data_IF_484719547692
#
_entry.id   IF_484719547692
#
_cell.length_a   1.000
_cell.length_b   1.000
_cell.length_c   1.000
_cell.angle_alpha   90.00
_cell.angle_beta   90.00
_cell.angle_gamma   90.00
#
_symmetry.space_group_name_H-M   'P 1'
#
loop_
_entity.id
_entity.type
_entity.pdbx_description
1 polymer ?
#
# COMPACT_ATOMS: atom_id res chain seq x y z
N UNK A 1 25.44 -19.12 -8.86
CA UNK A 1 24.49 -18.40 -9.26
C UNK A 1 24.13 -17.27 -7.88
N UNK A 2 24.88 -15.75 -8.01
CA UNK A 2 25.40 -14.98 -7.40
C UNK A 2 24.22 -14.56 -6.43
N UNK A 3 25.02 -14.59 -5.28
CA UNK A 3 24.10 -14.04 -3.66
C UNK A 3 23.91 -12.71 -4.12
N UNK A 4 24.13 -11.50 -5.02
CA UNK A 4 23.69 -10.54 -4.78
C UNK A 4 22.66 -10.55 -6.06
N UNK A 5 21.58 -11.28 -6.93
CA UNK A 5 21.05 -11.77 -7.37
C UNK A 5 19.98 -12.68 -6.50
N UNK A 6 19.75 -13.03 -5.77
CA UNK A 6 18.78 -13.33 -4.60
C UNK A 6 18.79 -12.22 -3.59
N UNK A 7 19.74 -11.37 -3.74
CA UNK A 7 19.09 -10.02 -2.79
C UNK A 7 18.58 -8.64 -3.82
N UNK A 8 18.59 -9.15 -4.74
CA UNK A 8 17.98 -7.92 -5.99
C UNK A 8 16.48 -8.62 -5.69
N UNK A 9 16.13 -9.72 -5.93
CA UNK A 9 14.89 -10.47 -5.99
C UNK A 9 14.07 -9.96 -4.39
N UNK A 10 15.03 -10.49 -3.96
CA UNK A 10 14.24 -10.16 -2.14
C UNK A 10 13.53 -8.54 -1.98
N UNK A 11 14.52 -7.39 -2.61
CA UNK A 11 14.40 -5.85 -2.59
C UNK A 11 13.14 -5.98 -3.42
N UNK A 12 13.17 -6.64 -4.60
CA UNK A 12 12.05 -6.46 -5.88
C UNK A 12 10.87 -6.91 -5.37
N UNK A 13 11.09 -8.06 -4.18
CA UNK A 13 9.58 -8.99 -3.53
C UNK A 13 9.04 -7.97 -2.52
N UNK A 14 9.84 -7.29 -1.79
CA UNK A 14 9.53 -6.58 -0.76
C UNK A 14 8.91 -5.26 -0.90
N UNK A 15 9.69 -4.34 -2.34
CA UNK A 15 9.30 -3.21 -2.73
C UNK A 15 8.12 -3.39 -3.42
N UNK A 16 7.89 -4.51 -4.69
CA UNK A 16 6.19 -4.73 -4.90
C UNK A 16 5.53 -5.20 -4.45
N UNK A 17 5.49 -6.32 -3.30
CA UNK A 17 4.53 -6.08 -1.78
C UNK A 17 3.96 -5.31 -1.70
N UNK A 18 4.80 -4.06 -0.91
CA UNK A 18 4.37 -3.25 0.03
C UNK A 18 4.02 -2.00 -0.76
N UNK A 19 4.25 -1.75 -1.87
CA UNK A 19 4.00 -0.90 -3.05
C UNK A 19 2.84 -0.50 -3.17
N UNK A 20 2.16 -1.60 -3.12
CA UNK A 20 0.79 -1.90 -4.07
C UNK A 20 -0.67 -1.57 -2.89
N UNK A 21 -0.52 -1.31 -1.43
CA UNK A 21 -1.19 -1.31 -0.17
C UNK A 21 -0.76 0.37 -0.37
N UNK A 22 0.50 0.62 -0.36
CA UNK A 22 0.73 2.14 -0.67
C UNK A 22 0.28 2.69 -1.56
N UNK A 23 0.56 2.56 -2.77
CA UNK A 23 -0.10 3.64 -4.05
C UNK A 23 -1.45 2.91 -3.92
N UNK A 24 -2.34 2.37 -3.60
CA UNK A 24 -4.35 2.15 -2.88
C UNK A 24 -4.18 3.41 -2.03
N UNK A 25 -3.26 3.31 -1.26
CA UNK A 25 -3.71 4.58 0.05
C UNK A 25 -3.51 6.11 -0.57
N UNK A 26 -2.54 6.03 -1.72
CA UNK A 26 -2.43 7.33 -2.48
C UNK A 26 -3.15 7.83 -3.02
N UNK A 27 -3.74 6.60 -3.51
CA UNK A 27 -4.87 6.93 -4.72
C UNK A 27 -6.20 7.12 -4.23
N UNK A 28 -6.32 6.31 -3.00
CA UNK A 28 -7.55 7.04 -1.99
C UNK A 28 -7.41 8.66 -1.43
N UNK A 29 -6.56 9.20 -0.87
CA UNK A 29 -5.99 10.41 -0.32
C UNK A 29 -6.21 11.27 -1.62
N UNK A 30 -5.41 11.25 -2.87
CA UNK A 30 -5.87 12.06 -4.17
C UNK A 30 -7.32 12.09 -4.28
N UNK A 31 -8.00 10.97 -4.20
CA UNK A 31 -9.64 10.95 -4.53
C UNK A 31 -10.53 11.83 -3.22
N UNK A 32 -10.30 11.64 -2.14
CA UNK A 32 -10.61 12.64 -1.18
C UNK A 32 -10.35 14.06 -0.66
N UNK A 33 -8.88 14.50 -1.50
CA UNK A 33 -8.30 15.61 -1.35
C UNK A 33 -9.67 16.73 -2.86
N UNK A 34 -9.65 15.65 -3.63
CA UNK A 34 -10.24 16.69 -4.77
C UNK A 34 -11.96 16.35 -4.32
N UNK A 35 -12.31 15.01 -4.10
CA UNK A 35 -14.46 15.22 -4.01
C UNK A 35 -14.32 15.66 -2.45
N UNK A 36 -14.07 15.59 -1.44
CA UNK A 36 -14.39 15.87 0.01
C UNK A 36 -13.33 16.84 0.49
N UNK A 37 -12.45 18.01 0.37
CA UNK A 37 -11.10 18.31 0.74
C UNK A 37 -11.47 18.80 2.32
N UNK A 38 -12.65 19.04 2.84
CA UNK A 38 -12.64 19.06 4.34
C UNK A 38 -12.61 18.15 4.82
N UNK A 39 -12.76 17.17 4.54
CA UNK A 39 -12.68 15.76 5.47
C UNK A 39 -11.79 14.77 5.08
N UNK A 40 -11.24 15.29 4.00
CA UNK A 40 -9.92 14.33 3.52
C UNK A 40 -8.67 13.71 4.33
N UNK A 41 -8.70 14.28 4.95
CA UNK A 41 -7.38 14.43 6.13
C UNK A 41 -7.92 12.82 6.65
N UNK A 42 -9.27 12.57 7.37
CA UNK A 42 -9.73 12.09 8.20
C UNK A 42 -10.39 10.60 7.48
N UNK A 43 -11.03 10.83 6.21
CA UNK A 43 -11.15 10.03 5.07
C UNK A 43 -9.99 9.09 5.03
N UNK A 44 -8.54 9.74 4.37
CA UNK A 44 -7.78 9.20 4.18
C UNK A 44 -7.07 8.42 5.25
N UNK A 45 -7.14 8.78 6.56
CA UNK A 45 -7.10 7.98 7.68
C UNK A 45 -7.88 6.76 7.96
N UNK A 46 -9.13 6.63 7.72
CA UNK A 46 -9.98 5.61 7.45
C UNK A 46 -9.78 4.60 6.39
N UNK A 47 -9.38 5.08 5.84
CA UNK A 47 -8.70 4.50 4.27
C UNK A 47 -7.71 3.96 4.07
N UNK A 48 -7.06 4.16 4.89
CA UNK A 48 -5.51 3.35 5.14
C UNK A 48 -5.92 2.48 5.96
N UNK A 49 -6.24 2.44 6.90
CA UNK A 49 -6.92 1.09 7.97
C UNK A 49 -7.47 0.11 7.30
N UNK A 50 -8.62 0.76 6.11
CA UNK A 50 -9.22 -0.10 5.42
C UNK A 50 -8.24 -1.36 4.69
N UNK A 51 -7.15 -0.76 3.99
CA UNK A 51 -6.53 -1.19 2.81
C UNK A 51 -5.60 -2.05 3.66
N UNK A 52 -5.48 -1.35 4.90
CA UNK A 52 -4.50 -2.43 5.37
C UNK A 52 -4.81 -3.75 6.36
N UNK A 53 -6.02 -3.13 6.70
CA UNK A 53 -6.61 -4.70 7.02
C UNK A 53 -7.06 -5.35 5.85
N UNK A 54 -7.32 -4.96 5.06
CA UNK A 54 -7.47 -6.06 3.49
C UNK A 54 -6.09 -6.94 3.15
N UNK A 55 -5.16 -5.97 2.99
CA UNK A 55 -4.08 -6.34 2.72
C UNK A 55 -3.61 -7.23 4.14
N UNK A 56 -3.19 -7.07 4.83
CA UNK A 56 -3.21 -8.26 6.07
C UNK A 56 -4.40 -9.38 5.97
N UNK A 57 -5.84 -9.33 5.96
CA UNK A 57 -6.45 -10.49 5.57
C UNK A 57 -6.82 -11.22 4.54
N UNK A 58 -5.89 -10.54 3.27
CA UNK A 58 -5.78 -11.44 1.67
C UNK A 58 -4.51 -11.50 1.84
N UNK A 59 -3.13 -11.05 2.37
CA UNK A 59 -2.19 -11.40 2.04
C UNK A 59 -2.06 -13.07 3.12
N UNK A 60 -2.46 -13.80 2.78
CA UNK A 60 -2.49 -15.62 3.09
C UNK A 60 -1.39 -15.78 2.44
N UNK A 61 -0.06 -14.99 2.06
CA UNK A 61 0.72 -15.45 1.34
C UNK A 61 1.89 -15.48 1.74
N UNK A 62 2.37 -14.91 3.29
CA UNK A 62 3.60 -15.08 3.98
C UNK A 62 3.13 -16.62 4.80
#
# INVERSE_FOLDING_TARGET
>A
MNAVFNKILRLIDFLFGDLIPLAIIVAGALFFIIVLPTHAILLTVIWAVVVIVIDVRYSKWY
#
